data_IF_834742173220
#
_entry.id   IF_834742173220
#
_cell.length_a   1.000
_cell.length_b   1.000
_cell.length_c   1.000
_cell.angle_alpha   90.00
_cell.angle_beta   90.00
_cell.angle_gamma   90.00
#
_symmetry.space_group_name_H-M   'P 1'
#
loop_
_entity.id
_entity.type
_entity.pdbx_description
1 polymer ?
#
# COMPACT_ATOMS: atom_id res chain seq x y z
N UNK A 1 14.86 -7.57 36.03
CA UNK A 1 14.18 -6.63 35.25
C UNK A 1 14.43 -7.35 33.72
N UNK A 2 13.62 -7.72 32.74
CA UNK A 2 13.82 -8.04 31.67
C UNK A 2 13.31 -6.94 30.47
N UNK A 3 14.04 -6.60 29.83
CA UNK A 3 14.32 -5.52 28.85
C UNK A 3 13.59 -5.92 27.66
N UNK A 4 12.63 -7.15 27.66
CA UNK A 4 12.41 -8.03 25.96
C UNK A 4 10.70 -7.60 25.80
N UNK A 5 9.84 -7.33 26.79
CA UNK A 5 8.11 -7.91 26.57
C UNK A 5 7.44 -6.27 25.92
N UNK A 6 6.99 -6.37 24.87
CA UNK A 6 6.28 -5.01 24.62
C UNK A 6 5.10 -5.19 25.36
N UNK A 7 4.63 -4.22 26.03
CA UNK A 7 3.29 -3.63 26.98
C UNK A 7 2.28 -4.37 25.88
N UNK A 8 1.59 -5.26 26.83
CA UNK A 8 0.52 -6.13 26.40
C UNK A 8 -0.64 -4.72 26.07
N UNK A 9 -0.55 -3.65 26.17
CA UNK A 9 -1.66 -2.52 25.90
C UNK A 9 -1.78 -2.01 24.52
N UNK A 10 -0.14 -2.41 23.99
CA UNK A 10 0.24 -2.20 22.50
C UNK A 10 -0.43 -3.45 21.39
N UNK A 11 -1.00 -4.55 22.06
CA UNK A 11 -0.97 -5.50 21.26
C UNK A 11 -2.94 -5.39 21.30
N UNK A 12 -3.39 -4.93 22.53
CA UNK A 12 -5.09 -4.42 22.13
C UNK A 12 -5.56 -3.70 21.15
N UNK A 13 -4.95 -2.16 20.97
CA UNK A 13 -4.86 -1.81 19.69
C UNK A 13 -4.77 -2.43 18.51
N UNK A 14 -4.19 -3.59 18.36
CA UNK A 14 -4.11 -4.11 17.14
C UNK A 14 -4.97 -5.42 17.11
N UNK A 15 -6.30 -5.53 17.86
CA UNK A 15 -6.82 -6.77 17.74
C UNK A 15 -8.64 -5.48 17.76
N UNK A 16 -8.50 -4.78 18.19
CA UNK A 16 -10.22 -4.31 18.32
C UNK A 16 -10.11 -3.41 16.42
N UNK A 17 -9.83 -3.73 15.64
CA UNK A 17 -9.90 -3.89 14.38
C UNK A 17 -10.60 -4.96 13.59
N UNK A 18 -10.61 -6.28 14.17
CA UNK A 18 -11.19 -7.45 13.97
C UNK A 18 -12.30 -7.42 13.58
N UNK A 19 -13.45 -6.61 14.02
CA UNK A 19 -14.89 -6.28 13.93
C UNK A 19 -14.95 -5.13 12.21
N UNK A 20 -14.13 -4.16 11.95
CA UNK A 20 -14.24 -3.04 11.59
C UNK A 20 -14.14 -3.51 9.84
N UNK A 21 -13.53 -4.74 9.83
CA UNK A 21 -13.20 -5.68 8.56
C UNK A 21 -14.14 -6.06 8.25
N UNK A 22 -15.26 -6.31 8.46
CA UNK A 22 -16.70 -6.86 8.30
C UNK A 22 -17.82 -6.08 7.48
N UNK A 23 -17.44 -4.67 7.57
CA UNK A 23 -18.50 -3.37 6.69
C UNK A 23 -18.23 -3.32 5.61
N UNK A 24 -16.83 -3.60 4.90
CA UNK A 24 -16.79 -3.48 3.37
C UNK A 24 -16.91 -4.34 2.70
N UNK A 25 -17.95 -4.45 1.87
CA UNK A 25 -18.90 -5.49 1.43
C UNK A 25 -17.96 -6.06 0.16
N UNK A 26 -18.36 -6.88 -0.67
CA UNK A 26 -17.73 -8.47 -0.94
C UNK A 26 -16.62 -6.95 -2.40
N UNK A 27 -16.07 -7.15 -2.86
CA UNK A 27 -15.09 -6.63 -4.15
C UNK A 27 -16.05 -6.58 -4.80
N UNK A 28 -16.52 -5.37 -5.44
CA UNK A 28 -17.43 -5.45 -6.63
C UNK A 28 -16.98 -5.86 -8.06
N UNK A 29 -17.34 -6.60 -8.33
CA UNK A 29 -16.89 -6.92 -10.03
C UNK A 29 -16.75 -5.33 -11.26
N UNK A 30 -15.34 -5.11 -11.45
CA UNK A 30 -15.18 -4.16 -12.23
C UNK A 30 -15.47 -4.63 -13.42
N UNK A 31 -16.48 -3.30 -14.21
CA UNK A 31 -17.11 -3.92 -15.61
C UNK A 31 -16.39 -3.76 -16.58
N UNK A 32 -16.01 -4.02 -17.09
CA UNK A 32 -14.55 -4.59 -18.60
C UNK A 32 -14.29 -3.71 -19.20
N UNK A 33 -14.97 -2.83 -19.32
CA UNK A 33 -14.99 -1.22 -20.50
C UNK A 33 -13.68 -1.06 -20.06
N UNK A 34 -12.37 -1.23 -20.36
CA UNK A 34 -10.89 -1.33 -20.68
C UNK A 34 -10.28 0.03 -19.77
N UNK A 35 -10.37 0.80 -18.52
CA UNK A 35 -9.38 0.50 -17.20
C UNK A 35 -8.73 -0.45 -17.25
N UNK A 36 -6.98 -0.20 -17.37
CA UNK A 36 -6.08 -1.05 -17.58
C UNK A 36 -5.79 -0.90 -16.01
N UNK A 37 -5.96 -2.40 -15.30
CA UNK A 37 -5.58 -1.95 -13.63
C UNK A 37 -3.81 -1.75 -13.93
N UNK A 38 -3.24 -0.66 -13.34
CA UNK A 38 -1.75 -0.64 -13.29
C UNK A 38 -0.94 -0.86 -11.92
N UNK A 39 0.00 -1.86 -11.50
CA UNK A 39 -0.11 -2.22 -10.51
C UNK A 39 1.32 -1.45 -10.24
N UNK A 40 1.22 -0.44 -8.82
CA UNK A 40 2.12 0.01 -8.16
C UNK A 40 2.91 -0.30 -7.16
N UNK A 41 4.23 -0.47 -7.13
CA UNK A 41 5.41 -0.97 -6.05
C UNK A 41 5.87 0.11 -5.54
N UNK A 42 6.35 -0.53 -3.97
CA UNK A 42 7.04 0.30 -2.85
C UNK A 42 8.02 0.91 -3.95
N UNK A 43 8.62 1.03 -5.13
CA UNK A 43 9.93 2.12 -5.43
C UNK A 43 8.81 2.83 -5.97
N UNK A 44 8.26 2.90 -7.06
CA UNK A 44 7.14 3.92 -7.51
C UNK A 44 6.65 4.65 -6.13
N UNK A 45 6.02 4.50 -4.82
CA UNK A 45 5.32 5.15 -4.26
C UNK A 45 6.65 5.75 -3.32
N UNK A 46 7.46 5.24 -3.00
CA UNK A 46 8.81 5.88 -2.72
C UNK A 46 9.13 7.39 -3.25
N UNK A 47 9.56 6.81 -4.94
CA UNK A 47 10.21 7.96 -5.84
C UNK A 47 9.32 9.13 -5.69
N UNK A 48 7.92 8.83 -5.65
CA UNK A 48 7.29 9.69 -5.37
C UNK A 48 7.09 10.57 -4.31
N UNK A 49 7.09 10.41 -3.12
CA UNK A 49 7.28 11.00 -1.88
C UNK A 49 8.83 11.73 -1.75
N UNK A 50 10.00 11.30 -2.39
CA UNK A 50 11.38 11.59 -1.91
C UNK A 50 11.53 12.58 -3.24
N UNK A 51 12.01 13.75 -2.91
CA UNK A 51 12.10 14.99 -3.95
C UNK A 51 13.73 15.10 -4.50
N UNK A 52 14.31 14.15 -3.61
CA UNK A 52 15.95 14.00 -4.12
C UNK A 52 16.40 12.53 -5.12
N UNK A 53 14.84 12.10 -4.88
CA UNK A 53 14.85 10.28 -5.81
C UNK A 53 15.16 10.73 -7.52
N UNK A 54 15.86 9.92 -7.79
CA UNK A 54 16.37 10.32 -9.38
C UNK A 54 15.18 10.00 -10.07
N UNK A 55 14.33 9.47 -9.70
CA UNK A 55 12.83 9.10 -10.33
C UNK A 55 11.66 9.93 -9.59
N UNK A 56 11.92 10.73 -9.12
CA UNK A 56 11.39 11.60 -8.33
C UNK A 56 10.18 12.09 -9.29
N UNK A 57 10.71 12.97 -10.31
CA UNK A 57 9.85 13.64 -11.22
C UNK A 57 9.17 12.66 -12.13
N UNK A 58 9.55 11.70 -12.73
CA UNK A 58 8.67 10.39 -13.51
C UNK A 58 7.76 9.78 -12.56
N UNK A 59 7.85 9.27 -11.30
CA UNK A 59 6.91 8.82 -10.37
C UNK A 59 5.79 9.84 -10.86
N UNK A 60 6.29 11.36 -10.18
CA UNK A 60 5.48 12.36 -10.07
C UNK A 60 4.00 12.13 -11.03
N UNK A 61 5.32 12.62 -12.36
CA UNK A 61 4.12 12.41 -13.92
C UNK A 61 3.51 11.66 -13.99
N UNK A 62 3.56 9.84 -13.44
CA UNK A 62 3.07 8.52 -13.96
C UNK A 62 1.89 8.88 -13.11
N UNK A 63 1.98 9.19 -11.16
CA UNK A 63 1.19 9.38 -10.73
C UNK A 63 -0.05 9.97 -11.17
N UNK A 64 0.33 11.19 -11.36
CA UNK A 64 -0.85 12.45 -11.85
C UNK A 64 -1.44 12.35 -13.23
N UNK A 65 -0.66 11.45 -14.21
CA UNK A 65 -1.05 10.75 -14.95
C UNK A 65 -2.24 9.89 -14.82
N UNK A 66 -2.37 8.76 -14.34
CA UNK A 66 -3.01 8.14 -13.76
C UNK A 66 -4.04 8.72 -12.58
N UNK A 67 -4.25 9.81 -11.69
CA UNK A 67 -5.22 9.91 -11.41
C UNK A 67 -6.25 11.11 -12.24
N UNK A 68 -5.91 11.18 -13.57
CA UNK A 68 -6.90 11.17 -14.29
C UNK A 68 -8.21 10.48 -14.98
N UNK A 69 -7.70 9.53 -14.38
CA UNK A 69 -8.61 7.84 -15.03
C UNK A 69 -8.63 7.41 -16.51
N UNK A 70 -7.33 8.36 -16.92
CA UNK A 70 -7.27 7.94 -18.89
C UNK A 70 -6.53 7.17 -18.96
N UNK A 71 -5.85 6.33 -18.15
CA UNK A 71 -4.65 5.78 -18.69
C UNK A 71 -4.58 4.17 -18.03
N UNK A 72 -5.30 4.04 -17.21
CA UNK A 72 -5.72 3.27 -16.55
C UNK A 72 -5.89 3.58 -14.96
N UNK A 73 -5.97 2.37 -14.17
CA UNK A 73 -5.95 2.67 -12.13
C UNK A 73 -5.15 2.06 -12.05
N UNK A 74 -4.54 2.62 -10.98
CA UNK A 74 -3.18 2.62 -10.01
C UNK A 74 -4.32 1.60 -8.96
N UNK A 75 -3.10 0.42 -8.94
CA UNK A 75 -3.97 -0.83 -8.18
C UNK A 75 -2.26 -1.23 -7.05
N UNK A 76 -2.50 -1.28 -5.26
CA UNK A 76 -1.38 -1.96 -4.61
C UNK A 76 -2.23 -2.97 -3.92
N UNK A 77 -0.82 -2.93 -3.14
CA UNK A 77 -1.76 -4.10 -1.74
C UNK A 77 -1.47 -3.49 -0.48
N UNK A 78 -1.94 -4.20 0.17
CA UNK A 78 -1.57 -3.52 1.96
C UNK A 78 -0.23 -3.87 2.26
N UNK A 79 0.58 -5.26 1.70
CA UNK A 79 1.97 -5.10 1.61
C UNK A 79 3.14 -3.82 1.17
N UNK A 80 2.20 -3.93 0.03
CA UNK A 80 3.46 -2.43 -0.54
C UNK A 80 3.20 -1.70 0.03
N UNK A 81 2.08 -1.25 0.50
CA UNK A 81 1.89 0.12 1.29
C UNK A 81 2.77 -0.12 2.46
N UNK A 82 2.63 -0.96 3.44
CA UNK A 82 3.41 -1.24 4.54
C UNK A 82 5.39 -1.43 4.46
N UNK A 83 5.32 -1.77 3.39
CA UNK A 83 7.05 -1.85 2.79
C UNK A 83 7.26 -0.01 2.66
N UNK A 84 6.50 0.58 1.76
CA UNK A 84 6.72 1.89 1.55
C UNK A 84 6.84 3.05 3.07
N UNK A 85 5.04 2.86 3.66
CA UNK A 85 5.45 3.10 4.93
C UNK A 85 6.83 3.02 5.65
N UNK A 86 7.15 1.94 5.75
CA UNK A 86 8.19 1.50 6.44
C UNK A 86 9.23 2.36 6.40
N UNK A 87 9.67 2.15 4.78
CA UNK A 87 10.87 2.21 3.93
C UNK A 87 11.23 4.03 4.13
N UNK A 88 9.90 4.95 3.55
CA UNK A 88 9.71 6.19 4.20
C UNK A 88 9.78 6.44 5.32
N UNK A 89 9.29 6.09 6.76
CA UNK A 89 9.69 6.36 7.92
C UNK A 89 11.35 6.15 8.32
N UNK A 90 11.94 4.86 7.86
CA UNK A 90 13.47 4.68 7.70
C UNK A 90 14.29 5.69 7.40
N UNK A 91 14.12 6.08 5.91
CA UNK A 91 14.96 6.42 5.16
C UNK A 91 15.06 8.19 5.39
N UNK A 92 13.34 9.08 5.69
CA UNK A 92 13.39 10.17 5.92
C UNK A 92 12.84 10.21 6.96
N UNK A 93 11.53 10.34 7.80
CA UNK A 93 11.14 10.58 9.12
C UNK A 93 9.52 10.28 8.67
N UNK A 94 8.90 10.33 10.17
CA UNK A 94 7.20 9.63 10.28
C UNK A 94 6.18 10.89 9.95
N UNK A 95 6.81 12.10 9.46
CA UNK A 95 6.06 13.36 8.96
C UNK A 95 5.69 12.69 7.55
N UNK A 96 6.64 12.12 6.53
CA UNK A 96 6.87 11.76 5.45
C UNK A 96 5.64 10.96 5.19
N UNK A 97 5.93 9.47 6.43
CA UNK A 97 5.21 8.02 5.95
C UNK A 97 4.47 8.56 6.45
N UNK A 98 3.44 9.47 7.34
CA UNK A 98 2.42 9.19 7.74
C UNK A 98 1.15 10.55 7.22
N UNK A 99 2.18 11.65 6.18
CA UNK A 99 1.37 12.01 5.12
C UNK A 99 1.56 11.42 3.97
N UNK A 100 2.42 10.44 3.58
CA UNK A 100 2.15 9.68 2.63
C UNK A 100 0.98 8.66 2.58
N UNK A 101 1.12 7.85 3.61
CA UNK A 101 -0.51 6.92 3.72
C UNK A 101 -1.82 7.70 3.58
N UNK A 102 -1.98 8.53 4.37
CA UNK A 102 -2.85 9.97 4.38
C UNK A 102 -3.51 10.06 2.96
N UNK A 103 -2.48 10.51 2.04
CA UNK A 103 -2.66 10.75 0.61
C UNK A 103 -3.38 9.37 -0.17
N UNK A 104 -2.64 8.29 0.61
CA UNK A 104 -2.86 7.04 -0.59
C UNK A 104 -4.56 6.59 0.10
N UNK A 105 -4.72 6.48 1.27
CA UNK A 105 -6.23 6.32 2.02
C UNK A 105 -6.87 7.27 1.86
N UNK A 106 -7.24 8.27 1.35
CA UNK A 106 -7.94 9.61 0.47
C UNK A 106 -8.19 9.46 -0.78
N UNK A 107 -7.54 9.09 -1.36
CA UNK A 107 -7.33 9.01 -2.89
C UNK A 107 -8.15 8.05 -3.34
N UNK A 108 -8.84 9.00 -4.50
CA UNK A 108 -10.41 8.36 -5.13
C UNK A 108 -10.06 7.21 -6.48
N UNK A 109 -8.47 7.71 -6.60
CA UNK A 109 -8.54 7.10 -7.73
C UNK A 109 -7.22 5.99 -7.54
N UNK A 110 -6.69 5.44 -6.31
CA UNK A 110 -6.08 4.30 -5.92
C UNK A 110 -6.66 3.44 -5.32
N UNK A 111 -6.77 2.45 -5.72
CA UNK A 111 -7.20 1.07 -5.70
C UNK A 111 -6.24 0.17 -4.35
N UNK A 112 -6.67 -0.17 -3.19
CA UNK A 112 -5.76 -1.21 -2.50
C UNK A 112 -6.46 -2.74 -2.46
N UNK A 113 -5.78 -3.80 -3.04
CA UNK A 113 -6.38 -5.13 -2.36
C UNK A 113 -5.32 -5.67 -1.21
N UNK A 114 -6.51 -6.40 -0.56
CA UNK A 114 -6.06 -6.78 0.70
C UNK A 114 -5.44 -8.47 0.34
N UNK A 115 -4.41 -8.36 0.63
CA UNK A 115 -3.72 -10.35 0.31
C UNK A 115 -4.25 -10.72 1.77
N UNK A 116 -5.12 -12.29 1.10
CA UNK A 116 -5.49 -12.96 2.09
C UNK A 116 -4.82 -14.00 1.91
N UNK A 117 -4.96 -14.96 2.64
CA UNK A 117 -4.00 -16.11 2.99
C UNK A 117 -3.81 -16.97 1.94
N UNK A 118 -5.30 -17.11 1.04
CA UNK A 118 -4.94 -17.48 -0.16
C UNK A 118 -4.28 -16.97 -1.34
N UNK A 119 -3.88 -15.80 -1.51
CA UNK A 119 -2.62 -15.12 -2.06
C UNK A 119 -1.63 -15.43 -1.58
N UNK A 120 -1.75 -15.28 -0.45
CA UNK A 120 0.51 -15.50 -0.04
C UNK A 120 0.08 -17.03 -0.57
N UNK A 121 -0.71 -18.22 -0.19
CA UNK A 121 -0.15 -19.18 -0.82
C UNK A 121 -0.04 -19.65 -1.98
N UNK A 122 -0.52 -18.81 -2.90
CA UNK A 122 0.08 -18.71 -4.00
C UNK A 122 1.23 -18.35 -4.66
N UNK A 123 1.45 -17.07 -3.99
CA UNK A 123 2.83 -16.68 -4.46
C UNK A 123 3.95 -17.55 -3.83
N UNK A 124 3.65 -17.95 -2.49
CA UNK A 124 4.71 -18.85 -2.11
C UNK A 124 5.17 -19.89 -3.24
N UNK A 125 4.01 -20.29 -4.03
CA UNK A 125 3.93 -21.46 -4.96
C UNK A 125 5.11 -20.96 -6.13
N UNK A 126 5.03 -19.69 -6.29
CA UNK A 126 5.85 -19.12 -7.63
C UNK A 126 7.30 -18.74 -7.62
N UNK A 127 7.08 -18.34 -5.76
CA UNK A 127 9.04 -17.99 -5.22
C UNK A 127 9.49 -19.74 -5.13
N UNK A 128 10.66 -20.02 -6.15
CA UNK A 128 11.65 -20.98 -5.46
C UNK A 128 12.00 -21.07 -4.20
N UNK A 129 12.11 -22.38 -3.72
CA UNK A 129 12.46 -22.63 -1.95
C UNK A 129 13.75 -22.32 -2.42
N UNK A 130 14.43 -21.56 -2.21
CA UNK A 130 15.62 -21.47 -1.48
C UNK A 130 16.68 -22.41 -0.02
#
# INVERSE_FOLDING_TARGET
MDPGRPDILQVALFQEDWQERQRFGRPRPVPLRWKSLIFVDTGAWYASEVEDDVNHAAARKFLAKMSTGTHGVPLTTDHVLDEAITLLRSRRNLATAASFIDKVRSSKSVRIVWVDARLVRQSHRTVPQF
#
